data_IF_497955370211
#
_entry.id   IF_497955370211
#
_cell.length_a   1.000
_cell.length_b   1.000
_cell.length_c   1.000
_cell.angle_alpha   90.00
_cell.angle_beta   90.00
_cell.angle_gamma   90.00
#
_symmetry.space_group_name_H-M   'P 1'
#
loop_
_entity.id
_entity.type
_entity.pdbx_description
1 polymer ?
#
# COMPACT_ATOMS: atom_id res chain seq x y z
N UNK A 1 -7.60 14.73 -11.05
CA UNK A 1 -6.76 14.77 -9.44
C UNK A 1 -6.25 12.99 -10.10
N UNK A 2 -4.99 13.37 -9.57
CA UNK A 2 -4.04 12.10 -10.40
C UNK A 2 -3.90 11.50 -9.05
N UNK A 3 -3.55 11.38 -8.03
CA UNK A 3 -3.16 10.98 -6.34
C UNK A 3 -4.30 10.58 -5.59
N UNK A 4 -4.19 9.25 -5.29
CA UNK A 4 -5.12 8.91 -4.22
C UNK A 4 -4.29 8.67 -2.88
N UNK A 5 -4.30 9.31 -1.94
CA UNK A 5 -3.42 9.10 -0.80
C UNK A 5 -4.32 8.36 0.81
N UNK A 6 -3.99 7.14 1.00
CA UNK A 6 -4.20 6.80 2.09
C UNK A 6 -3.14 6.36 3.11
N UNK A 7 -3.54 6.77 4.30
CA UNK A 7 -2.71 6.52 5.68
C UNK A 7 -3.27 5.73 6.82
N UNK A 8 -2.49 4.27 6.70
CA UNK A 8 -2.71 4.05 7.63
C UNK A 8 -1.91 4.15 8.89
N UNK A 9 -2.27 4.18 10.57
CA UNK A 9 -1.91 4.82 11.80
C UNK A 9 -1.25 4.55 11.81
N UNK A 10 0.39 4.96 12.70
CA UNK A 10 1.56 4.77 13.10
C UNK A 10 1.45 2.90 14.05
N UNK A 11 2.61 2.70 13.91
CA UNK A 11 3.17 1.45 14.38
C UNK A 11 2.27 0.24 14.17
N UNK A 12 1.70 -0.29 12.59
CA UNK A 12 1.43 -1.55 12.69
C UNK A 12 2.64 -2.37 12.80
N UNK A 13 2.18 -3.55 14.11
CA UNK A 13 3.19 -4.31 14.17
C UNK A 13 3.25 -5.56 13.25
N UNK A 14 1.84 -6.23 12.86
CA UNK A 14 1.17 -7.61 11.58
C UNK A 14 1.31 -6.82 10.33
N UNK A 15 2.31 -7.71 9.83
CA UNK A 15 2.52 -7.45 8.52
C UNK A 15 1.00 -7.23 7.70
N UNK A 16 0.90 -8.76 7.93
CA UNK A 16 -1.01 -8.86 7.72
C UNK A 16 -2.01 -8.08 7.56
N UNK A 17 -1.81 -6.69 8.29
CA UNK A 17 -2.65 -5.85 8.57
C UNK A 17 -2.53 -4.48 7.30
N UNK A 18 -0.97 -4.46 7.36
CA UNK A 18 -0.32 -3.36 6.20
C UNK A 18 -1.04 -4.37 4.95
N UNK A 19 -0.91 -6.01 4.39
CA UNK A 19 -1.51 -5.74 3.77
C UNK A 19 -3.03 -5.48 3.81
N UNK A 20 -3.94 -5.87 4.19
CA UNK A 20 -5.03 -5.94 4.65
C UNK A 20 -5.63 -4.21 4.10
N UNK A 21 -5.12 -3.55 4.57
CA UNK A 21 -5.06 -1.93 4.49
C UNK A 21 -4.80 -1.24 3.23
N UNK A 22 -3.53 -1.87 2.68
CA UNK A 22 -3.49 -1.71 1.16
C UNK A 22 -4.37 -2.35 0.33
N UNK A 23 -4.91 -3.84 0.18
CA UNK A 23 -5.57 -4.02 -0.43
C UNK A 23 -7.17 -3.19 -0.05
N UNK A 24 -7.58 -2.48 0.74
CA UNK A 24 -8.68 -1.83 1.26
C UNK A 24 -8.51 -0.18 0.23
N UNK A 25 -7.56 0.21 0.43
CA UNK A 25 -7.06 1.30 -0.35
C UNK A 25 -7.21 1.14 -2.14
N UNK A 26 -6.89 -0.04 -2.40
CA UNK A 26 -6.91 -0.39 -3.93
C UNK A 26 -8.26 -0.43 -4.49
N UNK A 27 -9.22 -1.34 -3.55
CA UNK A 27 -10.68 -1.30 -3.89
C UNK A 27 -11.47 0.67 -3.77
N UNK A 28 -10.58 1.21 -3.14
CA UNK A 28 -11.06 2.49 -3.02
C UNK A 28 -10.41 3.31 -4.56
N UNK A 29 -9.24 2.74 -4.80
CA UNK A 29 -8.25 3.42 -5.97
C UNK A 29 -9.43 2.88 -7.19
N UNK A 30 -9.71 1.53 -7.54
CA UNK A 30 -10.21 0.75 -8.77
C UNK A 30 -11.88 1.57 -8.88
N UNK A 31 -12.34 1.95 -8.03
CA UNK A 31 -13.76 2.88 -7.98
C UNK A 31 -13.51 4.33 -8.41
N UNK A 32 -12.59 4.91 -7.40
CA UNK A 32 -12.40 6.38 -7.70
C UNK A 32 -11.99 6.08 -9.83
N UNK A 33 -11.16 5.58 -10.20
CA UNK A 33 -9.92 5.33 -11.25
C UNK A 33 -11.68 5.45 -12.70
N UNK A 34 -12.52 4.89 -12.17
CA UNK A 34 -13.61 4.79 -12.82
C UNK A 34 -14.65 6.07 -13.22
N UNK A 35 -14.71 6.81 -12.31
CA UNK A 35 -15.10 8.12 -12.66
C UNK A 35 -14.09 9.03 -12.95
N UNK A 36 -12.64 8.88 -12.36
CA UNK A 36 -11.38 9.68 -12.34
C UNK A 36 -10.47 8.56 -13.72
N UNK A 37 -10.52 8.90 -14.55
CA UNK A 37 -9.60 8.47 -15.68
C UNK A 37 -8.19 9.34 -15.58
N UNK A 38 -7.78 9.91 -14.82
CA UNK A 38 -6.45 10.54 -15.14
C UNK A 38 -5.96 10.62 -13.53
N UNK A 39 -6.93 9.26 -12.91
CA UNK A 39 -6.00 9.19 -11.53
C UNK A 39 -5.09 8.08 -11.02
N UNK A 40 -3.79 7.83 -11.47
CA UNK A 40 -2.68 6.80 -11.69
C UNK A 40 -1.91 6.79 -10.62
N UNK A 41 -2.06 7.06 -9.50
CA UNK A 41 -1.14 6.84 -8.74
C UNK A 41 -2.29 6.32 -7.29
N UNK A 42 -1.10 5.51 -6.54
CA UNK A 42 -1.92 5.20 -5.20
C UNK A 42 -0.93 5.18 -3.96
N UNK A 43 -1.02 6.41 -3.66
CA UNK A 43 0.31 6.51 -2.26
C UNK A 43 -0.79 5.66 -1.09
N UNK A 44 -0.16 4.90 -0.15
CA UNK A 44 -0.40 3.83 0.74
C UNK A 44 0.19 4.33 2.09
N UNK A 45 1.14 5.85 2.42
CA UNK A 45 1.51 6.62 2.94
C UNK A 45 2.15 5.86 3.74
N UNK A 46 2.35 6.15 5.43
CA UNK A 46 3.68 5.42 6.15
C UNK A 46 3.28 3.99 6.96
N UNK A 47 3.87 4.11 8.41
CA UNK A 47 3.24 3.07 8.93
C UNK A 47 3.94 1.33 9.20
N UNK A 48 4.64 1.40 8.37
CA UNK A 48 5.36 0.08 8.05
C UNK A 48 6.20 0.49 9.24
N UNK A 49 6.12 0.16 10.68
CA UNK A 49 6.71 -0.07 11.95
C UNK A 49 7.71 -1.08 11.65
N UNK A 50 8.76 -0.57 11.94
CA UNK A 50 10.27 -1.01 12.24
C UNK A 50 10.25 -1.46 13.36
N UNK A 51 10.41 -3.00 13.54
CA UNK A 51 10.32 -3.67 14.78
C UNK A 51 11.20 -2.92 15.28
N UNK A 52 11.63 -2.02 16.47
CA UNK A 52 12.33 -1.55 17.29
C UNK A 52 13.25 -3.20 18.62
N UNK A 53 12.23 -4.06 18.05
CA UNK A 53 13.19 -5.33 18.39
C UNK A 53 14.32 -5.80 17.82
N UNK A 54 15.06 -6.90 18.45
CA UNK A 54 16.60 -6.70 17.41
C UNK A 54 16.04 -7.64 16.71
N UNK A 55 15.34 -8.74 16.64
CA UNK A 55 14.58 -9.63 15.95
C UNK A 55 13.97 -9.20 14.71
N UNK A 56 13.84 -9.15 13.51
CA UNK A 56 13.22 -8.84 12.79
C UNK A 56 12.51 -10.03 12.23
N UNK A 57 11.14 -10.05 12.22
CA UNK A 57 10.35 -10.86 12.18
C UNK A 57 10.09 -11.05 10.72
N UNK A 58 10.00 -10.19 10.01
CA UNK A 58 9.69 -9.87 8.26
C UNK A 58 11.07 -9.19 7.75
N UNK A 59 11.61 -9.28 6.42
CA UNK A 59 12.02 -8.60 5.12
C UNK A 59 10.94 -7.48 4.97
N UNK A 60 11.36 -6.18 4.50
CA UNK A 60 10.69 -5.06 4.16
C UNK A 60 10.69 -5.98 2.70
N UNK A 61 11.54 -6.00 1.92
CA UNK A 61 11.16 -7.03 0.51
C UNK A 61 10.19 -8.07 0.67
N UNK A 62 9.58 -8.80 1.72
CA UNK A 62 8.19 -9.41 1.86
C UNK A 62 7.51 -8.71 2.09
N UNK A 63 7.07 -7.50 2.48
CA UNK A 63 6.10 -6.62 2.61
C UNK A 63 5.95 -6.08 1.18
N UNK A 64 7.01 -4.96 0.49
CA UNK A 64 6.67 -4.70 -0.61
C UNK A 64 6.10 -5.64 -1.59
N UNK A 65 7.03 -7.33 -2.03
CA UNK A 65 6.42 -7.93 -2.45
C UNK A 65 4.92 -8.68 -2.31
N UNK A 66 4.72 -8.59 -1.21
CA UNK A 66 2.59 -8.82 -0.47
C UNK A 66 2.27 -7.77 -1.37
N UNK A 67 2.17 -6.72 -0.73
CA UNK A 67 2.11 -4.78 -1.26
C UNK A 67 1.20 -4.95 -2.73
N UNK A 68 2.56 -5.30 -3.78
CA UNK A 68 2.79 -5.28 -5.42
C UNK A 68 1.38 -5.94 -5.31
N UNK A 69 1.89 -7.18 -5.08
CA UNK A 69 0.44 -8.65 -5.14
C UNK A 69 -0.72 -7.78 -4.81
N UNK A 70 -0.71 -7.50 -4.01
CA UNK A 70 -2.44 -7.06 -3.27
C UNK A 70 -2.99 -6.51 -4.47
N UNK A 71 -2.17 -4.97 -4.42
CA UNK A 71 -2.83 -3.98 -5.52
C UNK A 71 -2.79 -4.56 -6.71
N UNK A 72 -1.96 -5.45 -7.22
CA UNK A 72 -1.95 -6.18 -8.89
C UNK A 72 -3.51 -6.83 -8.74
N UNK A 73 -3.56 -7.79 -7.82
CA UNK A 73 -5.07 -8.98 -7.76
C UNK A 73 -6.48 -7.94 -8.05
N UNK A 74 -6.35 -6.98 -7.20
CA UNK A 74 -7.46 -6.24 -6.99
C UNK A 74 -7.70 -5.56 -8.63
N UNK A 75 -6.60 -4.97 -8.93
CA UNK A 75 -6.86 -4.03 -10.51
C UNK A 75 -7.04 -4.82 -11.47
N UNK A 76 -6.46 -6.02 -11.57
CA UNK A 76 -6.76 -7.45 -11.94
C UNK A 76 -8.12 -7.54 -12.33
N UNK A 77 -8.64 -8.13 -11.31
CA UNK A 77 -9.84 -7.99 -11.31
C UNK A 77 -11.29 -7.38 -11.38
N UNK A 78 -10.42 -5.98 -11.25
CA UNK A 78 -11.46 -5.25 -11.72
C UNK A 78 -11.23 -4.07 -13.28
N UNK A 79 -10.52 -5.33 -13.70
CA UNK A 79 -9.88 -5.01 -15.03
C UNK A 79 -9.04 -2.86 -15.29
N UNK A 80 -9.25 -2.50 -14.16
CA UNK A 80 -8.28 -1.33 -13.68
C UNK A 80 -6.79 -1.88 -14.07
N UNK A 81 -6.07 -0.37 -15.19
CA UNK A 81 -4.69 -0.19 -15.14
C UNK A 81 -4.35 -0.01 -14.06
N UNK A 82 -3.23 -0.66 -13.63
CA UNK A 82 -2.29 -0.58 -12.41
C UNK A 82 -1.53 0.33 -12.35
N UNK A 83 -1.53 1.35 -10.94
CA UNK A 83 -1.51 2.78 -10.48
C UNK A 83 0.12 2.03 -10.47
N UNK A 84 0.69 3.74 -10.12
CA UNK A 84 1.75 4.00 -9.45
C UNK A 84 1.94 4.00 -8.23
N UNK A 85 2.74 3.30 -7.13
CA UNK A 85 2.69 2.98 -5.94
C UNK A 85 3.60 3.93 -5.52
N UNK A 86 3.12 4.87 -3.81
CA UNK A 86 4.24 5.36 -3.70
C UNK A 86 3.87 4.77 -1.83
N UNK A 87 5.18 5.00 -0.96
CA UNK A 87 4.87 4.65 0.40
C UNK A 87 6.03 5.82 0.86
N UNK A 88 5.69 6.28 2.10
CA UNK A 88 6.26 7.31 3.23
C UNK A 88 6.79 6.52 4.13
N UNK A 89 7.98 5.38 4.17
CA UNK A 89 8.03 4.68 5.57
C UNK A 89 9.91 5.24 5.72
N UNK A 90 9.25 6.98 6.42
CA UNK A 90 10.81 7.61 6.68
C UNK A 90 11.51 6.68 7.78
N UNK A 91 10.61 6.34 8.59
CA UNK A 91 11.61 5.72 10.06
C UNK A 91 12.53 4.54 9.41
N UNK A 92 12.28 4.01 8.11
CA UNK A 92 12.88 2.73 7.77
C UNK A 92 14.47 2.99 7.18
N UNK A 93 14.68 4.06 6.73
CA UNK A 93 15.76 4.74 6.42
C UNK A 93 16.42 5.55 7.89
N UNK A 94 16.30 5.72 9.14
CA UNK A 94 17.00 6.40 9.94
C UNK A 94 17.22 5.34 11.06
#
# INVERSE_FOLDING_TARGET
MKILHYHLASQIMDQSDVITAVKAAAEVYVKVKKENPTLDTLNVGGGLAIPYEKKKHYSVNSVVKRLIVAVAKVCDQNETPHPNIICEWGEYYL
#
